data_IF_854976650924
#
_entry.id   IF_854976650924
#
_cell.length_a   1.000
_cell.length_b   1.000
_cell.length_c   1.000
_cell.angle_alpha   90.00
_cell.angle_beta   90.00
_cell.angle_gamma   90.00
#
_symmetry.space_group_name_H-M   'P 1'
#
loop_
_entity.id
_entity.type
_entity.pdbx_description
1 polymer ?
#
# COMPACT_ATOMS: atom_id res chain seq x y z
N UNK A 1 1.54 22.40 49.17
CA UNK A 1 1.62 24.02 48.79
C UNK A 1 2.97 24.96 48.58
N UNK A 2 3.78 24.36 47.63
CA UNK A 2 5.21 25.39 47.60
C UNK A 2 5.36 25.52 46.04
N UNK A 3 5.22 27.21 45.69
CA UNK A 3 6.17 28.19 45.74
C UNK A 3 6.54 28.29 44.48
N UNK A 4 6.11 29.05 43.37
CA UNK A 4 6.11 30.58 43.16
C UNK A 4 7.87 30.59 42.28
N UNK A 5 7.88 30.77 41.03
CA UNK A 5 8.68 31.42 40.23
C UNK A 5 8.91 33.04 40.53
N UNK A 6 10.50 33.22 40.31
CA UNK A 6 10.29 34.87 39.79
C UNK A 6 12.25 34.84 38.72
N UNK A 7 12.15 36.02 38.31
CA UNK A 7 13.09 36.40 37.17
C UNK A 7 14.38 37.13 38.00
N UNK A 8 15.37 36.87 37.55
CA UNK A 8 16.38 38.03 37.16
C UNK A 8 17.88 38.07 38.61
N UNK A 9 18.59 37.94 38.22
CA UNK A 9 19.96 38.69 38.55
C UNK A 9 21.08 38.69 37.50
N UNK A 10 21.66 39.77 37.15
CA UNK A 10 22.77 39.48 36.66
C UNK A 10 23.63 40.74 37.29
N UNK A 11 24.61 40.80 36.82
CA UNK A 11 26.45 41.16 37.30
C UNK A 11 26.96 40.44 38.63
N UNK A 12 28.16 39.63 38.45
CA UNK A 12 29.60 40.27 37.79
C UNK A 12 30.66 39.28 37.99
N UNK A 13 31.45 39.45 36.14
CA UNK A 13 33.05 39.30 36.76
C UNK A 13 33.84 39.56 35.57
N UNK A 14 34.50 40.25 36.05
CA UNK A 14 35.24 41.65 34.85
C UNK A 14 36.29 40.48 35.19
N UNK A 15 37.18 40.03 34.11
CA UNK A 15 38.85 39.90 34.06
C UNK A 15 38.96 39.90 32.56
N UNK A 16 39.63 40.99 32.13
CA UNK A 16 40.14 41.61 31.14
C UNK A 16 41.47 40.60 30.56
N UNK A 17 41.00 40.25 29.44
CA UNK A 17 42.46 39.98 28.59
C UNK A 17 42.29 40.61 27.36
N UNK A 18 43.32 40.54 26.93
CA UNK A 18 43.49 41.00 25.40
C UNK A 18 43.59 40.28 24.47
N UNK A 19 43.43 40.16 22.82
CA UNK A 19 43.42 39.50 21.41
C UNK A 19 42.64 38.60 21.55
N UNK A 20 42.73 38.41 19.55
CA UNK A 20 41.87 37.40 19.42
C UNK A 20 42.44 35.78 19.12
N UNK A 21 42.00 34.41 19.31
CA UNK A 21 42.44 33.30 19.02
C UNK A 21 41.67 32.76 18.43
N UNK A 22 41.54 32.79 16.90
CA UNK A 22 40.64 31.62 16.34
C UNK A 22 40.60 30.44 16.83
N UNK A 23 39.21 30.06 17.14
CA UNK A 23 39.83 28.24 17.63
C UNK A 23 38.23 27.80 16.76
N UNK A 24 38.84 27.07 15.28
CA UNK A 24 38.24 26.13 14.65
C UNK A 24 37.67 25.18 15.22
N UNK A 25 36.66 24.86 16.08
CA UNK A 25 36.05 23.91 16.71
C UNK A 25 35.07 22.79 15.97
N UNK A 26 36.46 22.15 15.78
CA UNK A 26 35.36 20.68 14.27
C UNK A 26 34.61 19.85 15.52
N UNK A 27 33.45 20.32 15.35
CA UNK A 27 32.15 19.25 16.42
C UNK A 27 32.48 17.94 15.59
N UNK A 28 33.61 16.88 15.68
CA UNK A 28 33.58 15.62 15.79
C UNK A 28 32.49 14.52 16.49
N UNK A 29 31.28 14.90 16.68
CA UNK A 29 30.35 13.84 16.91
C UNK A 29 31.00 12.56 16.41
N UNK A 30 31.55 11.48 16.90
CA UNK A 30 31.50 10.09 17.04
C UNK A 30 30.05 9.52 17.18
N UNK A 31 29.54 9.33 15.97
CA UNK A 31 27.81 8.59 16.06
C UNK A 31 28.40 7.18 16.13
N UNK A 32 28.81 6.83 17.39
CA UNK A 32 28.98 5.33 17.70
C UNK A 32 27.65 5.04 17.10
N UNK A 33 27.61 3.63 16.06
CA UNK A 33 26.42 2.94 15.97
C UNK A 33 26.03 2.47 17.20
N UNK A 34 24.96 3.00 17.73
CA UNK A 34 23.91 2.16 18.74
C UNK A 34 23.15 1.63 18.23
N UNK A 35 23.33 -0.07 18.16
CA UNK A 35 23.05 -1.00 17.91
C UNK A 35 21.23 -0.83 18.24
N UNK A 36 20.79 -0.01 17.11
CA UNK A 36 18.79 0.14 17.42
C UNK A 36 18.35 -1.31 17.08
N UNK A 37 18.45 -2.18 17.83
CA UNK A 37 17.40 -2.78 17.37
C UNK A 37 16.17 -2.35 17.28
N UNK A 38 15.32 -2.29 15.81
CA UNK A 38 14.67 -1.66 15.41
C UNK A 38 13.68 -2.93 16.02
N UNK A 39 12.36 -1.84 16.71
CA UNK A 39 10.98 -2.49 17.50
C UNK A 39 10.46 -2.93 16.57
N UNK A 40 9.99 -4.38 17.19
CA UNK A 40 9.30 -5.38 16.32
C UNK A 40 8.41 -4.47 15.34
N UNK A 41 8.43 -5.22 14.66
CA UNK A 41 7.16 -4.73 13.34
C UNK A 41 5.74 -4.40 13.87
N UNK A 42 5.49 -3.10 13.13
CA UNK A 42 3.88 -2.54 13.91
C UNK A 42 3.44 -3.69 13.44
N UNK A 43 2.72 -3.24 14.72
CA UNK A 43 1.71 -4.83 14.80
C UNK A 43 0.13 -4.46 14.46
N UNK A 44 0.42 -4.96 13.48
CA UNK A 44 -1.17 -5.02 12.07
C UNK A 44 -0.99 -6.36 12.63
N UNK A 45 -2.94 -6.69 12.89
CA UNK A 45 -3.39 -7.46 13.27
C UNK A 45 -3.48 -8.27 12.09
N UNK A 46 -3.03 -9.80 13.15
CA UNK A 46 -2.66 -10.96 11.97
C UNK A 46 -4.36 -11.25 11.13
N UNK A 47 -4.40 -10.65 9.89
CA UNK A 47 -5.62 -10.90 9.21
C UNK A 47 -6.10 -12.30 8.14
N UNK A 48 -4.47 -12.98 8.67
CA UNK A 48 -4.89 -14.40 7.94
C UNK A 48 -5.25 -15.84 8.68
N UNK A 49 -5.39 -15.13 10.01
CA UNK A 49 -5.91 -16.16 11.24
C UNK A 49 -7.86 -16.29 10.33
N UNK A 50 -8.08 -14.93 9.76
CA UNK A 50 -9.71 -15.52 9.17
C UNK A 50 -9.38 -16.16 7.89
N UNK A 51 -10.57 -17.47 8.00
CA UNK A 51 -10.34 -18.23 6.98
C UNK A 51 -11.86 -18.19 5.83
N UNK A 52 -13.23 -18.34 6.73
CA UNK A 52 -13.84 -17.65 5.69
C UNK A 52 -14.16 -16.68 6.38
N UNK A 53 -14.89 -15.50 5.26
CA UNK A 53 -15.42 -14.19 5.44
C UNK A 53 -16.75 -14.11 5.09
N UNK A 54 -17.10 -13.26 5.17
CA UNK A 54 -18.53 -11.91 4.88
C UNK A 54 -17.98 -11.13 4.71
N UNK A 55 -18.63 -10.15 2.66
CA UNK A 55 -18.35 -8.97 2.48
C UNK A 55 -19.42 -8.12 2.78
N UNK A 56 -19.14 -6.97 3.75
CA UNK A 56 -20.30 -5.86 3.85
C UNK A 56 -20.66 -5.24 2.21
N UNK A 57 -21.54 -5.03 1.91
CA UNK A 57 -21.55 -4.33 0.52
C UNK A 57 -22.64 -3.02 1.08
N UNK A 58 -23.19 -3.40 1.94
CA UNK A 58 -24.62 -2.26 2.37
C UNK A 58 -24.00 -1.23 2.32
N UNK A 59 -25.22 0.15 2.03
CA UNK A 59 -24.36 1.46 1.88
C UNK A 59 -24.10 2.02 0.41
N UNK A 60 -23.79 1.38 -0.25
CA UNK A 60 -22.81 1.58 -1.89
C UNK A 60 -23.36 2.61 -2.57
N UNK A 61 -22.66 3.60 -3.08
CA UNK A 61 -23.21 4.86 -3.83
C UNK A 61 -23.48 3.84 -5.53
N UNK A 62 -24.06 4.36 -6.51
CA UNK A 62 -24.41 3.28 -7.59
C UNK A 62 -22.88 3.89 -8.39
N UNK A 63 -22.08 4.63 -7.36
CA UNK A 63 -20.75 4.27 -9.08
C UNK A 63 -20.09 3.83 -8.69
N UNK A 64 -19.80 2.54 -9.63
CA UNK A 64 -18.33 2.20 -9.57
C UNK A 64 -17.14 1.29 -8.22
N UNK A 65 -17.40 0.60 -7.17
CA UNK A 65 -17.29 0.95 -5.52
C UNK A 65 -16.95 -0.20 -5.51
N UNK A 66 -16.78 -1.45 -5.88
CA UNK A 66 -16.20 -2.57 -5.71
C UNK A 66 -14.92 -3.02 -5.55
N UNK A 67 -14.33 -2.38 -5.90
CA UNK A 67 -12.74 -2.56 -6.07
C UNK A 67 -12.58 -2.93 -4.61
N UNK A 68 -12.94 -3.01 -3.25
CA UNK A 68 -12.33 -3.76 -2.38
C UNK A 68 -13.11 -5.29 -2.38
N UNK A 69 -14.53 -5.39 -2.68
CA UNK A 69 -15.10 -6.63 -3.53
C UNK A 69 -13.88 -7.70 -3.79
N UNK A 70 -13.71 -6.83 -5.23
CA UNK A 70 -13.47 -7.57 -6.45
C UNK A 70 -11.78 -7.81 -5.70
N UNK A 71 -11.20 -6.51 -5.10
CA UNK A 71 -9.77 -7.62 -5.25
C UNK A 71 -9.78 -8.50 -3.97
N UNK A 72 -10.67 -8.68 -2.88
CA UNK A 72 -10.53 -9.97 -1.80
C UNK A 72 -10.93 -10.97 -2.62
N UNK A 73 -12.06 -11.00 -3.68
CA UNK A 73 -12.40 -12.08 -4.06
C UNK A 73 -11.62 -12.93 -5.29
N UNK A 74 -10.67 -12.05 -5.47
CA UNK A 74 -9.63 -12.09 -6.58
C UNK A 74 -7.97 -12.89 -5.91
N UNK A 75 -8.18 -12.07 -5.36
CA UNK A 75 -6.56 -11.84 -4.69
C UNK A 75 -6.70 -12.32 -2.84
N UNK A 76 -7.42 -12.20 -2.09
CA UNK A 76 -7.58 -12.30 -0.80
C UNK A 76 -7.50 -14.02 -0.56
N UNK A 77 -6.25 -14.96 0.65
CA UNK A 77 -6.47 -15.61 0.80
C UNK A 77 -7.83 -16.41 1.32
N UNK A 78 -8.97 -15.72 1.40
CA UNK A 78 -10.07 -16.05 2.35
C UNK A 78 -11.13 -16.50 1.98
N UNK A 79 -11.61 -17.44 1.87
CA UNK A 79 -13.27 -17.95 1.61
C UNK A 79 -14.00 -17.30 1.38
N UNK A 80 -14.57 -16.45 0.60
CA UNK A 80 -16.03 -15.34 0.54
C UNK A 80 -17.08 -16.68 0.63
N UNK A 81 -17.71 -16.21 1.82
CA UNK A 81 -18.84 -17.13 1.55
C UNK A 81 -20.40 -16.28 1.99
N UNK A 82 -20.25 -15.22 1.66
CA UNK A 82 -21.73 -14.47 1.70
C UNK A 82 -21.31 -12.94 1.54
N UNK A 83 -22.45 -12.01 0.99
CA UNK A 83 -22.57 -10.64 0.79
C UNK A 83 -24.01 -10.59 1.82
N UNK A 84 -23.52 -9.45 2.32
CA UNK A 84 -24.55 -8.46 3.30
C UNK A 84 -24.76 -7.11 2.73
N UNK A 85 -26.08 -7.26 2.17
CA UNK A 85 -26.61 -5.77 1.74
C UNK A 85 -27.75 -6.22 2.16
N UNK A 86 -28.74 -5.53 2.26
CA UNK A 86 -30.14 -5.65 2.74
C UNK A 86 -31.25 -4.95 1.16
N UNK A 87 -30.90 -3.99 0.31
CA UNK A 87 -31.60 -3.98 -0.91
C UNK A 87 -31.35 -5.23 -2.05
N UNK A 88 -30.21 -5.83 -1.58
CA UNK A 88 -29.38 -6.77 -2.90
C UNK A 88 -29.69 -8.17 -2.41
N UNK A 89 -30.80 -8.42 -1.08
CA UNK A 89 -30.78 -9.69 -0.06
C UNK A 89 -31.38 -10.84 -1.66
N UNK A 90 -31.13 -11.81 -2.05
CA UNK A 90 -31.64 -12.93 -2.75
C UNK A 90 -31.18 -13.22 -3.50
N UNK A 91 -30.01 -12.09 -4.30
CA UNK A 91 -29.07 -12.23 -5.29
C UNK A 91 -27.92 -12.75 -5.06
N UNK A 92 -27.18 -12.69 -5.92
CA UNK A 92 -25.58 -12.92 -6.01
C UNK A 92 -24.64 -12.12 -6.42
N UNK A 93 -23.30 -12.16 -5.49
CA UNK A 93 -22.52 -11.84 -6.15
C UNK A 93 -21.95 -11.79 -7.71
N UNK A 94 -22.21 -12.59 -8.30
CA UNK A 94 -22.31 -11.92 -9.84
C UNK A 94 -23.16 -11.51 -10.36
N UNK A 95 -24.34 -11.42 -9.48
CA UNK A 95 -25.69 -10.92 -10.31
C UNK A 95 -25.06 -9.23 -10.23
N UNK A 96 -25.13 -8.39 -8.97
CA UNK A 96 -24.55 -7.18 -8.18
C UNK A 96 -23.35 -6.94 -8.58
N UNK A 97 -22.08 -7.01 -8.63
CA UNK A 97 -21.03 -6.78 -8.74
C UNK A 97 -19.98 -7.46 -9.99
N UNK A 98 -20.78 -8.24 -10.73
CA UNK A 98 -20.26 -9.32 -11.92
C UNK A 98 -18.74 -9.84 -11.50
N UNK A 99 -18.86 -10.16 -10.43
CA UNK A 99 -18.06 -11.03 -9.95
C UNK A 99 -17.86 -11.69 -8.83
N UNK A 100 -17.42 -13.03 -8.56
CA UNK A 100 -17.79 -13.90 -7.34
C UNK A 100 -19.02 -15.18 -7.38
N UNK A 101 -19.26 -14.73 -8.86
CA UNK A 101 -20.09 -16.01 -8.68
C UNK A 101 -21.20 -16.68 -7.92
N UNK A 102 -21.57 -17.97 -7.70
CA UNK A 102 -22.66 -18.16 -6.88
C UNK A 102 -23.09 -17.49 -4.99
N UNK A 103 -21.73 -16.83 -4.86
CA UNK A 103 -21.93 -16.52 -3.73
C UNK A 103 -23.05 -15.35 -3.38
N UNK A 104 -24.20 -16.16 -2.37
CA UNK A 104 -25.12 -15.36 -2.10
C UNK A 104 -25.31 -14.22 -1.68
N UNK A 105 -26.00 -12.87 -1.33
CA UNK A 105 -26.59 -11.99 -0.93
C UNK A 105 -27.56 -12.42 0.29
N UNK A 106 -27.13 -11.48 1.83
CA UNK A 106 -28.14 -11.94 2.60
C UNK A 106 -28.46 -10.40 3.14
N UNK A 107 -29.68 -10.28 3.76
CA UNK A 107 -29.88 -9.00 4.34
C UNK A 107 -29.51 -8.71 5.44
N UNK A 108 -29.04 -10.09 6.61
CA UNK A 108 -28.83 -9.63 7.74
C UNK A 108 -27.92 -10.95 7.83
N UNK A 109 -26.84 -10.46 8.94
CA UNK A 109 -25.86 -11.65 9.19
C UNK A 109 -26.20 -12.56 9.69
N UNK A 110 -27.39 -12.77 10.75
CA UNK A 110 -28.11 -13.92 11.02
C UNK A 110 -28.66 -14.79 10.21
N UNK A 111 -29.68 -14.46 8.99
CA UNK A 111 -29.87 -15.07 7.62
C UNK A 111 -28.63 -15.91 7.34
N UNK A 112 -26.90 -14.96 6.90
CA UNK A 112 -25.87 -15.61 6.37
C UNK A 112 -25.66 -16.81 7.07
N UNK A 113 -25.46 -16.19 8.44
CA UNK A 113 -25.22 -17.92 9.18
C UNK A 113 -25.98 -19.27 9.45
N UNK A 114 -27.49 -18.85 9.25
CA UNK A 114 -28.14 -19.86 9.31
C UNK A 114 -27.95 -20.56 7.95
N UNK A 115 -27.72 -20.00 6.88
CA UNK A 115 -27.66 -20.54 5.30
C UNK A 115 -26.28 -20.66 5.27
N UNK A 116 -25.72 -20.48 5.61
CA UNK A 116 -24.35 -20.70 4.50
C UNK A 116 -23.32 -21.12 6.08
N UNK A 117 -23.75 -21.48 7.26
CA UNK A 117 -23.17 -21.43 8.74
C UNK A 117 -21.96 -20.39 8.93
N UNK A 118 -21.22 -20.53 10.14
CA UNK A 118 -20.24 -19.73 10.92
C UNK A 118 -19.17 -19.55 9.99
N UNK A 119 -18.64 -17.82 9.86
CA UNK A 119 -17.45 -17.40 9.11
C UNK A 119 -17.14 -16.53 10.27
N UNK A 120 -15.86 -16.53 10.25
CA UNK A 120 -14.69 -15.46 11.01
C UNK A 120 -14.65 -14.10 10.97
N UNK A 121 -15.45 -13.39 10.29
CA UNK A 121 -15.13 -12.21 10.34
C UNK A 121 -16.29 -11.48 9.07
N UNK A 122 -16.71 -9.97 9.26
CA UNK A 122 -17.37 -9.77 8.46
C UNK A 122 -16.22 -8.25 7.59
N UNK A 123 -16.20 -8.42 6.42
CA UNK A 123 -14.96 -7.50 5.78
C UNK A 123 -16.05 -6.03 4.94
N UNK A 124 -15.34 -5.11 5.69
CA UNK A 124 -15.89 -4.08 4.77
C UNK A 124 -15.51 -3.68 3.58
N UNK A 125 -16.68 -4.02 2.98
CA UNK A 125 -15.99 -3.98 1.16
C UNK A 125 -16.57 -2.98 0.01
N UNK A 126 -16.96 -1.78 0.77
CA UNK A 126 -17.41 -0.86 0.22
C UNK A 126 -16.51 0.53 0.61
N UNK A 127 -16.59 1.23 -0.55
CA UNK A 127 -15.72 2.37 -0.41
C UNK A 127 -16.59 3.76 -0.65
N UNK A 128 -16.94 4.68 0.66
CA UNK A 128 -17.60 6.11 0.16
C UNK A 128 -16.11 6.88 -0.26
N UNK A 129 -16.84 8.28 -0.65
CA UNK A 129 -15.98 9.09 -0.88
C UNK A 129 -15.67 10.01 0.61
N UNK A 130 -14.69 10.08 0.84
CA UNK A 130 -13.79 10.60 2.13
C UNK A 130 -13.81 9.08 3.13
N UNK A 131 -14.61 8.02 2.73
CA UNK A 131 -14.00 6.80 3.70
C UNK A 131 -15.19 6.96 4.83
N UNK A 132 -16.53 7.21 5.02
CA UNK A 132 -16.97 7.40 6.29
C UNK A 132 -17.94 5.97 6.28
N UNK A 133 -18.06 5.95 7.55
CA UNK A 133 -19.18 4.83 7.89
C UNK A 133 -20.67 5.59 7.83
N UNK A 134 -21.22 5.18 7.12
CA UNK A 134 -22.54 5.79 6.73
C UNK A 134 -23.55 5.02 7.69
N UNK A 135 -24.55 5.36 7.82
CA UNK A 135 -25.69 4.88 9.34
C UNK A 135 -26.38 3.39 8.44
N UNK A 136 -26.16 2.99 6.92
CA UNK A 136 -26.73 2.23 6.48
C UNK A 136 -25.77 0.72 7.13
N UNK A 137 -24.32 0.92 6.88
CA UNK A 137 -23.61 -0.35 7.46
C UNK A 137 -23.64 -0.63 8.78
N UNK A 138 -24.35 0.30 9.86
CA UNK A 138 -24.14 0.56 11.37
C UNK A 138 -24.69 -0.88 11.70
N UNK A 139 -26.31 -1.14 10.95
CA UNK A 139 -26.81 -2.20 11.93
C UNK A 139 -26.28 -3.72 11.71
N UNK A 140 -25.69 -4.23 10.36
CA UNK A 140 -25.01 -5.56 9.77
C UNK A 140 -23.47 -5.63 10.74
N UNK A 141 -22.90 -4.60 10.29
CA UNK A 141 -21.76 -4.16 12.09
C UNK A 141 -22.08 -4.66 13.06
N UNK A 142 -22.98 -4.04 13.90
CA UNK A 142 -23.58 -4.63 14.89
C UNK A 142 -24.21 -6.07 15.26
N UNK A 143 -24.78 -6.45 14.32
CA UNK A 143 -25.31 -7.83 14.17
C UNK A 143 -24.22 -8.73 14.09
N UNK A 144 -23.03 -8.43 13.37
CA UNK A 144 -21.82 -8.81 13.71
C UNK A 144 -20.82 -9.30 14.94
N UNK A 145 -20.57 -8.15 15.16
CA UNK A 145 -20.28 -7.94 17.01
C UNK A 145 -21.20 -9.13 17.75
N UNK A 146 -22.25 -8.77 17.92
CA UNK A 146 -23.35 -9.56 18.50
C UNK A 146 -23.30 -11.16 18.11
N UNK A 147 -22.82 -11.58 16.95
CA UNK A 147 -23.02 -12.85 16.57
C UNK A 147 -21.34 -13.66 16.32
N UNK A 148 -20.45 -12.88 17.52
CA UNK A 148 -19.32 -13.00 17.77
C UNK A 148 -18.38 -13.42 16.20
N UNK A 149 -19.02 -12.53 15.01
CA UNK A 149 -18.42 -12.37 14.13
C UNK A 149 -17.35 -11.37 13.80
N UNK A 150 -16.35 -11.16 13.74
CA UNK A 150 -15.23 -10.09 13.94
C UNK A 150 -15.58 -9.24 12.89
N UNK A 151 -14.95 -7.71 12.97
CA UNK A 151 -15.05 -6.87 11.88
C UNK A 151 -14.12 -6.54 11.28
N UNK A 152 -13.84 -6.69 9.98
CA UNK A 152 -12.19 -5.62 9.41
C UNK A 152 -13.15 -4.66 8.42
N UNK A 153 -12.54 -3.40 8.67
CA UNK A 153 -12.81 -2.12 8.39
C UNK A 153 -11.61 -1.29 7.57
N UNK A 154 -11.75 -0.76 6.67
CA UNK A 154 -10.58 0.08 5.79
C UNK A 154 -11.37 1.27 5.69
N UNK A 155 -12.23 2.28 6.14
CA UNK A 155 -12.64 3.08 6.16
C UNK A 155 -11.65 3.89 6.51
N UNK A 156 -11.67 5.55 6.67
CA UNK A 156 -10.91 6.45 6.96
C UNK A 156 -11.88 6.37 8.81
N UNK A 157 -13.03 6.63 9.06
CA UNK A 157 -13.98 6.39 10.21
C UNK A 157 -13.48 4.98 11.12
N UNK A 158 -12.46 5.36 12.10
CA UNK A 158 -11.59 4.58 12.55
C UNK A 158 -13.07 3.49 13.82
N UNK A 159 -13.29 2.14 13.59
CA UNK A 159 -14.75 1.83 13.51
C UNK A 159 -14.41 1.75 15.39
N UNK A 160 -12.91 1.02 15.72
CA UNK A 160 -12.30 0.92 17.30
C UNK A 160 -12.97 1.89 18.04
N UNK A 161 -12.88 3.11 17.73
CA UNK A 161 -12.67 4.66 18.37
C UNK A 161 -14.24 4.96 18.37
N UNK A 162 -15.16 4.18 17.90
CA UNK A 162 -16.75 5.00 17.76
C UNK A 162 -17.35 3.96 18.87
N UNK A 163 -17.87 5.01 19.74
CA UNK A 163 -18.25 4.76 21.10
C UNK A 163 -19.59 3.69 21.18
N UNK A 164 -20.19 3.29 20.60
CA UNK A 164 -20.80 2.22 20.07
C UNK A 164 -20.23 0.99 20.41
N UNK A 165 -19.82 1.22 19.11
CA UNK A 165 -19.24 0.05 18.45
C UNK A 165 -17.96 -0.49 19.08
N UNK A 166 -17.12 0.13 20.17
CA UNK A 166 -16.20 -0.63 20.90
C UNK A 166 -17.03 -1.05 22.25
N UNK A 167 -17.92 -0.62 22.78
CA UNK A 167 -18.81 -0.78 23.61
C UNK A 167 -19.42 -2.76 23.15
N UNK A 168 -19.76 -2.50 21.79
CA UNK A 168 -20.24 -3.87 21.60
C UNK A 168 -19.06 -5.01 21.61
N UNK A 169 -18.01 -4.44 20.94
CA UNK A 169 -17.36 -5.57 20.52
C UNK A 169 -16.75 -6.13 22.03
N UNK A 170 -16.11 -5.08 23.45
CA UNK A 170 -15.80 -5.11 24.36
C UNK A 170 -16.88 -6.52 25.12
N UNK A 171 -18.45 -6.22 24.84
CA UNK A 171 -19.28 -6.53 25.61
C UNK A 171 -19.31 -7.90 25.05
N UNK A 172 -19.46 -7.98 23.90
CA UNK A 172 -19.20 -9.43 23.17
C UNK A 172 -18.02 -10.44 22.91
N UNK A 173 -16.98 -9.37 23.10
CA UNK A 173 -15.74 -9.98 23.42
C UNK A 173 -15.30 -10.21 21.62
N UNK A 174 -15.85 -9.61 20.77
CA UNK A 174 -15.66 -9.96 19.49
C UNK A 174 -14.60 -8.27 18.69
N UNK A 175 -13.58 -8.77 18.38
CA UNK A 175 -12.46 -7.71 17.53
C UNK A 175 -13.15 -6.70 16.41
N UNK A 176 -12.93 -5.84 16.71
CA UNK A 176 -12.94 -4.67 15.36
C UNK A 176 -11.24 -4.34 15.16
N UNK A 177 -11.10 -4.63 13.50
CA UNK A 177 -10.03 -4.72 13.17
C UNK A 177 -9.92 -3.46 12.18
N UNK A 178 -9.15 -2.35 12.63
CA UNK A 178 -8.69 -1.05 11.85
C UNK A 178 -7.71 -1.18 10.64
N UNK A 179 -7.85 -1.31 9.28
CA UNK A 179 -6.32 -1.75 8.65
C UNK A 179 -5.69 -0.19 8.14
N UNK A 180 -6.62 1.15 8.46
CA UNK A 180 -6.25 2.10 8.69
C UNK A 180 -5.41 2.63 9.57
N UNK A 181 -5.46 1.86 10.72
CA UNK A 181 -4.85 2.19 12.29
C UNK A 181 -3.38 1.69 12.22
N UNK A 182 -2.31 2.84 12.23
CA UNK A 182 -0.90 2.49 12.39
C UNK A 182 -0.82 2.07 13.96
N UNK A 183 -0.01 1.26 14.60
CA UNK A 183 0.42 1.01 16.04
C UNK A 183 1.33 2.40 16.52
N UNK A 184 2.22 2.58 17.70
CA UNK A 184 2.51 3.39 18.19
C UNK A 184 4.33 3.96 17.09
N UNK A 185 4.62 4.88 16.40
CA UNK A 185 5.95 4.55 15.88
C UNK A 185 6.70 5.49 15.98
N UNK A 186 7.84 5.72 16.45
CA UNK A 186 8.86 6.69 16.67
C UNK A 186 9.18 7.73 15.58
N UNK A 187 10.24 7.99 15.30
CA UNK A 187 10.88 8.63 13.92
C UNK A 187 11.40 8.01 13.08
N UNK A 188 10.57 7.36 12.01
CA UNK A 188 11.35 5.86 11.45
C UNK A 188 12.39 6.75 10.27
N UNK A 189 13.38 6.11 9.97
CA UNK A 189 14.69 6.65 9.69
C UNK A 189 14.11 6.98 8.00
N UNK A 190 14.10 7.31 6.80
CA UNK A 190 13.95 7.82 5.65
C UNK A 190 14.56 7.28 5.08
N UNK A 191 15.14 6.22 5.29
CA UNK A 191 15.88 5.17 4.37
C UNK A 191 17.02 4.09 4.99
N UNK A 192 16.51 3.04 4.86
CA UNK A 192 17.14 1.60 5.36
C UNK A 192 17.35 0.61 4.18
N UNK A 193 18.72 0.15 4.06
CA UNK A 193 19.42 -0.83 3.36
C UNK A 193 18.52 -2.00 3.26
N UNK A 194 18.41 -2.37 1.75
CA UNK A 194 17.54 -4.18 1.69
C UNK A 194 18.65 -4.83 1.73
N UNK A 195 18.48 -5.79 2.13
CA UNK A 195 18.88 -7.42 1.65
C UNK A 195 20.06 -7.04 0.59
N UNK A 196 21.18 -7.70 0.11
CA UNK A 196 21.77 -7.85 -0.58
C UNK A 196 20.93 -8.48 -1.52
N UNK A 197 21.18 -8.92 -2.98
CA UNK A 197 20.35 -9.75 -3.64
C UNK A 197 19.08 -9.70 -4.15
N UNK A 198 18.28 -8.86 -2.99
CA UNK A 198 17.11 -8.64 -3.86
C UNK A 198 16.53 -7.58 -4.91
N UNK A 199 15.33 -7.82 -5.46
CA UNK A 199 14.55 -6.89 -5.89
C UNK A 199 13.60 -6.11 -5.57
N UNK A 200 13.54 -5.12 -5.90
CA UNK A 200 12.23 -3.91 -5.14
C UNK A 200 11.37 -3.73 -6.81
N UNK A 201 10.11 -3.84 -6.53
CA UNK A 201 9.96 -3.21 -8.18
C UNK A 201 8.95 -2.99 -7.14
N UNK A 202 8.80 -1.13 -7.53
CA UNK A 202 7.55 -0.61 -7.66
C UNK A 202 6.74 -0.43 -8.10
N UNK A 203 4.88 -0.85 -8.10
CA UNK A 203 4.02 -0.36 -9.32
C UNK A 203 3.46 0.69 -9.41
N UNK A 204 3.81 1.79 -10.47
CA UNK A 204 3.55 2.93 -9.98
C UNK A 204 2.21 2.99 -11.54
N UNK A 205 1.63 4.24 -11.55
CA UNK A 205 0.41 4.44 -12.10
C UNK A 205 0.50 5.87 -12.66
N UNK A 206 -0.33 5.88 -14.02
CA UNK A 206 -0.64 7.23 -15.31
C UNK A 206 -1.38 8.04 -14.12
N UNK A 207 -2.08 7.66 -12.82
CA UNK A 207 -3.53 8.21 -12.32
C UNK A 207 -3.86 6.78 -11.01
N UNK A 208 -4.50 7.51 -10.45
CA UNK A 208 -5.31 6.85 -8.89
C UNK A 208 -6.26 5.70 -9.83
N UNK A 209 -6.57 4.32 -9.64
CA UNK A 209 -7.41 3.08 -9.87
C UNK A 209 -7.10 2.80 -11.26
N UNK A 210 -6.20 2.67 -11.57
CA UNK A 210 -5.81 2.55 -13.36
C UNK A 210 -4.91 0.72 -12.37
N UNK A 211 -5.42 0.31 -11.69
CA UNK A 211 -4.73 -1.44 -11.83
C UNK A 211 -3.39 -1.57 -10.84
N UNK A 212 -2.66 -0.68 -10.17
CA UNK A 212 -1.58 -0.95 -9.18
C UNK A 212 -1.96 -2.02 -8.16
N UNK A 213 -2.23 -1.98 -7.75
CA UNK A 213 -3.11 -3.20 -7.04
C UNK A 213 -2.86 -4.44 -7.82
N UNK A 214 -4.04 -4.58 -8.55
CA UNK A 214 -4.25 -5.61 -9.79
C UNK A 214 -2.93 -6.11 -9.98
N UNK A 215 -2.11 -5.24 -10.41
CA UNK A 215 -0.31 -5.42 -11.15
C UNK A 215 0.32 -6.18 -9.96
N UNK A 216 0.37 -5.09 -9.02
CA UNK A 216 0.98 -5.61 -7.67
C UNK A 216 0.83 -7.18 -7.16
N UNK A 217 -0.01 -8.09 -7.07
CA UNK A 217 -0.73 -8.92 -6.76
C UNK A 217 -0.37 -10.23 -7.92
N UNK A 218 -0.67 -9.77 -9.00
CA UNK A 218 -0.77 -10.40 -10.19
C UNK A 218 0.82 -10.85 -10.41
N UNK A 219 1.57 -9.95 -10.01
CA UNK A 219 3.13 -10.18 -10.29
C UNK A 219 3.83 -11.07 -9.03
N UNK A 220 3.06 -10.63 -7.80
CA UNK A 220 3.42 -11.85 -7.06
C UNK A 220 2.62 -13.04 -6.99
N UNK A 221 2.05 -13.25 -7.21
CA UNK A 221 1.20 -14.64 -7.41
C UNK A 221 2.13 -15.63 -8.82
N UNK A 222 2.14 -14.90 -9.68
CA UNK A 222 3.01 -15.47 -11.03
C UNK A 222 4.85 -15.61 -10.40
N UNK A 223 5.24 -14.71 -9.78
CA UNK A 223 6.75 -14.89 -9.28
C UNK A 223 6.21 -16.42 -8.31
N UNK A 224 5.74 -16.17 -7.53
CA UNK A 224 5.67 -17.65 -6.41
C UNK A 224 5.38 -18.57 -7.10
N UNK A 225 4.41 -18.50 -7.88
CA UNK A 225 4.40 -20.00 -8.79
C UNK A 225 5.37 -20.21 -9.66
N UNK A 226 6.38 -19.65 -9.77
CA UNK A 226 7.57 -19.66 -10.43
C UNK A 226 8.77 -20.13 -9.69
N UNK A 227 8.60 -20.45 -8.05
CA UNK A 227 9.24 -20.91 -7.08
C UNK A 227 10.21 -19.39 -6.31
N UNK A 228 10.00 -18.14 -7.34
CA UNK A 228 10.62 -16.57 -6.36
C UNK A 228 9.86 -16.87 -5.26
N UNK A 229 10.73 -16.41 -3.95
CA UNK A 229 9.89 -16.16 -2.84
C UNK A 229 10.00 -14.41 -2.56
N UNK A 230 8.51 -14.60 -3.23
CA UNK A 230 7.53 -12.87 -3.51
C UNK A 230 7.57 -12.42 -2.14
N UNK A 231 7.87 -11.38 -2.00
CA UNK A 231 6.45 -10.49 -0.74
C UNK A 231 5.98 -9.30 -1.29
N UNK A 232 4.36 -8.93 -0.59
CA UNK A 232 4.18 -7.80 -1.49
C UNK A 232 3.91 -6.49 -0.28
N UNK A 233 4.22 -5.29 -0.82
CA UNK A 233 4.38 -3.94 0.46
C UNK A 233 3.17 -3.86 -0.08
N UNK A 234 2.40 -3.54 0.64
CA UNK A 234 1.09 -3.49 0.70
C UNK A 234 0.77 -1.98 1.11
N UNK A 235 0.07 -1.37 0.51
CA UNK A 235 0.50 0.34 0.88
C UNK A 235 -1.27 1.24 0.91
N UNK A 236 -2.62 0.51 0.98
CA UNK A 236 -3.71 0.43 0.62
C UNK A 236 -4.46 -0.28 1.40
N UNK A 237 -5.76 0.37 1.56
CA UNK A 237 -6.41 -0.60 2.45
C UNK A 237 -6.84 -2.23 1.95
N UNK A 238 -6.91 -2.06 0.87
CA UNK A 238 -7.73 -3.48 0.28
C UNK A 238 -6.33 -3.73 0.12
N UNK A 239 -5.36 -3.14 -0.31
CA UNK A 239 -4.02 -4.72 0.11
C UNK A 239 -3.56 -4.90 1.48
N UNK A 240 -3.38 -3.79 2.29
CA UNK A 240 -3.26 -4.81 3.08
C UNK A 240 -4.45 -5.78 3.95
N UNK A 241 -5.58 -5.80 3.39
CA UNK A 241 -6.74 -6.59 3.94
C UNK A 241 -6.35 -7.95 2.93
N UNK A 242 -5.64 -8.03 1.95
CA UNK A 242 -5.64 -9.14 1.00
C UNK A 242 -4.50 -9.61 1.36
N UNK A 243 -3.33 -9.14 1.50
CA UNK A 243 -1.41 -9.49 2.27
C UNK A 243 -1.91 -9.70 3.73
N UNK A 244 -3.01 -8.87 4.46
CA UNK A 244 -3.03 -9.45 6.01
C UNK A 244 -1.85 -8.18 6.89
N UNK A 245 -0.90 -7.51 6.46
CA UNK A 245 -0.22 -6.45 6.47
C UNK A 245 0.22 -5.34 5.59
N UNK A 246 0.64 -4.09 6.66
CA UNK A 246 1.12 -2.70 5.75
C UNK A 246 1.07 -2.04 5.96
N UNK A 247 1.41 -1.18 5.47
CA UNK A 247 1.34 0.58 5.96
C UNK A 247 0.01 1.23 5.06
N UNK A 248 -0.95 1.72 5.49
CA UNK A 248 -1.63 2.55 5.48
C UNK A 248 -1.40 4.02 4.75
N UNK A 249 -0.63 4.45 3.82
CA UNK A 249 -0.36 5.72 3.43
C UNK A 249 -1.15 7.21 3.25
N UNK A 250 -2.36 6.63 2.71
CA UNK A 250 -3.60 7.86 2.78
C UNK A 250 -3.70 8.07 4.45
N UNK A 251 -3.35 7.50 5.60
CA UNK A 251 -3.59 7.59 7.13
C UNK A 251 -2.33 7.84 7.79
N UNK A 252 -0.94 8.40 7.25
CA UNK A 252 0.30 8.66 7.75
C UNK A 252 -0.16 9.68 7.95
N UNK A 253 0.63 10.10 8.74
CA UNK A 253 1.38 12.09 8.93
C UNK A 253 2.33 11.97 7.91
N UNK A 254 2.45 12.89 6.92
CA UNK A 254 2.98 13.29 5.10
C UNK A 254 4.51 13.19 6.19
N UNK A 255 5.10 13.76 7.42
CA UNK A 255 6.46 13.68 7.39
C UNK A 255 7.14 12.38 7.62
N UNK A 256 6.08 11.37 7.93
CA UNK A 256 6.97 10.19 8.55
C UNK A 256 6.32 8.87 7.35
N UNK A 257 5.69 9.36 6.50
CA UNK A 257 5.28 8.43 5.03
C UNK A 257 6.73 7.50 4.53
N UNK A 258 7.51 8.26 4.22
CA UNK A 258 8.71 7.86 3.53
C UNK A 258 9.66 6.74 4.44
N UNK A 259 9.54 7.20 6.14
CA UNK A 259 10.60 6.24 7.10
C UNK A 259 9.55 5.21 7.42
N UNK A 260 8.24 5.35 7.56
CA UNK A 260 7.60 3.84 7.27
C UNK A 260 7.02 3.29 6.24
N UNK A 261 7.43 3.78 4.79
CA UNK A 261 7.28 2.68 3.85
C UNK A 261 9.04 2.26 4.09
N UNK A 262 9.63 2.78 3.94
CA UNK A 262 11.63 2.15 4.52
C UNK A 262 11.35 1.22 5.27
N UNK A 263 10.99 1.30 6.12
CA UNK A 263 10.86 0.51 7.55
C UNK A 263 10.73 -0.61 7.00
N UNK A 264 9.31 -0.88 6.42
CA UNK A 264 8.44 -1.71 6.23
C UNK A 264 8.87 -2.64 4.83
N UNK A 265 9.34 -1.74 3.89
CA UNK A 265 9.06 -2.83 2.64
C UNK A 265 10.99 -3.10 2.97
N UNK A 266 11.85 -2.98 3.51
CA UNK A 266 13.10 -3.53 4.14
C UNK A 266 12.88 -4.64 4.79
N UNK A 267 12.19 -4.40 5.73
CA UNK A 267 11.72 -5.64 6.81
C UNK A 267 11.41 -6.68 5.81
N UNK A 268 10.43 -6.53 4.45
CA UNK A 268 9.93 -7.75 3.83
C UNK A 268 11.19 -8.28 2.95
N UNK A 269 12.31 -7.23 2.58
CA UNK A 269 13.24 -8.17 1.47
C UNK A 269 14.12 -8.84 3.14
N UNK A 270 14.26 -8.62 4.09
CA UNK A 270 14.83 -9.86 4.77
C UNK A 270 14.53 -11.40 4.80
N UNK A 271 13.02 -11.41 4.48
CA UNK A 271 12.29 -12.73 4.03
C UNK A 271 12.16 -13.40 2.47
N UNK A 272 12.17 -12.15 1.77
CA UNK A 272 11.54 -12.30 0.25
C UNK A 272 13.19 -11.93 -0.60
N UNK A 273 12.93 -12.79 -2.17
CA UNK A 273 14.03 -12.67 -2.92
C UNK A 273 13.54 -11.25 -3.68
N UNK A 274 12.10 -11.23 -3.87
CA UNK A 274 11.53 -9.90 -4.72
C UNK A 274 10.56 -9.60 -3.93
N UNK A 275 10.30 -8.11 -3.69
CA UNK A 275 9.20 -7.45 -3.14
C UNK A 275 8.79 -6.57 -3.75
N UNK A 276 7.46 -6.68 -4.25
CA UNK A 276 6.35 -6.23 -5.04
C UNK A 276 5.81 -5.02 -4.19
N UNK A 277 6.00 -3.61 -4.31
CA UNK A 277 5.23 -2.58 -3.97
C UNK A 277 4.22 -1.85 -4.43
N UNK A 278 2.90 -2.11 -3.47
CA UNK A 278 1.46 -1.12 -3.78
C UNK A 278 1.80 0.08 -4.14
N UNK A 279 1.40 0.42 -5.64
CA UNK A 279 1.48 2.00 -5.51
C UNK A 279 0.54 2.54 -5.66
N UNK A 280 0.44 3.57 -4.55
CA UNK A 280 -1.18 4.48 -4.34
C UNK A 280 -0.90 5.89 -5.36
N UNK A 281 -1.95 6.27 -5.82
CA UNK A 281 -1.99 7.26 -6.38
C UNK A 281 -1.15 7.44 -8.17
N UNK A 282 -0.78 8.83 -8.70
CA UNK A 282 0.17 8.89 -9.19
C UNK A 282 0.77 10.22 -9.05
N UNK A 283 2.26 10.21 -9.88
CA UNK A 283 2.92 11.42 -9.51
C UNK A 283 2.12 12.62 -10.07
N UNK A 284 1.09 12.65 -10.98
CA UNK A 284 0.15 13.58 -11.55
C UNK A 284 -1.19 13.60 -10.01
N UNK A 285 -0.85 13.24 -9.34
CA UNK A 285 -2.55 12.94 -8.26
C UNK A 285 -1.68 12.80 -6.79
N UNK A 286 -1.08 13.90 -6.24
CA UNK A 286 -1.05 14.29 -4.96
C UNK A 286 0.64 13.76 -4.49
N UNK A 287 1.02 13.65 -3.15
CA UNK A 287 2.14 13.02 -3.09
C UNK A 287 2.71 12.23 -2.24
N UNK A 288 1.68 11.25 -2.21
CA UNK A 288 1.58 10.11 -1.96
C UNK A 288 2.65 9.23 -2.38
N UNK A 289 2.46 9.11 -3.97
CA UNK A 289 3.36 7.93 -5.04
C UNK A 289 4.93 8.68 -4.83
N UNK A 290 5.07 9.82 -4.86
CA UNK A 290 6.31 10.03 -4.70
C UNK A 290 7.16 9.49 -3.11
N UNK A 291 6.35 9.48 -2.14
CA UNK A 291 6.64 8.99 -0.68
C UNK A 291 7.01 7.55 -0.51
N UNK A 292 5.82 7.25 -1.80
CA UNK A 292 6.35 5.44 -1.63
C UNK A 292 7.47 5.04 -2.34
N UNK A 293 7.80 5.86 -3.13
CA UNK A 293 9.25 5.59 -4.59
C UNK A 293 10.49 6.04 -3.35
N UNK A 294 9.95 6.64 -2.94
CA UNK A 294 11.41 7.51 -1.96
C UNK A 294 11.64 6.26 -0.97
N UNK A 295 10.62 6.09 -0.07
CA UNK A 295 10.86 5.36 1.05
C UNK A 295 10.81 3.47 0.73
N UNK A 296 10.56 3.39 -0.35
CA UNK A 296 10.76 2.01 -1.07
C UNK A 296 12.03 1.72 -1.54
N UNK A 297 12.73 2.60 -2.26
CA UNK A 297 13.87 2.58 -3.22
C UNK A 297 14.17 1.32 -3.68
N UNK A 298 12.75 1.62 -4.85
CA UNK A 298 13.12 0.85 -6.19
C UNK A 298 14.33 0.74 -6.82
N UNK A 299 14.23 -1.01 -7.07
CA UNK A 299 15.17 -0.99 -8.61
C UNK A 299 15.05 -1.03 -10.18
N UNK A 300 13.40 -0.92 -9.49
CA UNK A 300 12.43 -0.97 -11.01
C UNK A 300 11.49 -0.77 -11.17
N UNK A 301 10.67 -0.39 -12.13
CA UNK A 301 9.10 0.35 -12.22
C UNK A 301 8.31 -0.48 -13.35
N UNK A 302 7.19 -0.55 -12.58
CA UNK A 302 5.85 -1.32 -13.68
C UNK A 302 5.01 0.09 -13.82
N UNK A 303 4.79 0.33 -15.29
CA UNK A 303 3.89 1.21 -15.00
C UNK A 303 2.42 1.39 -15.56
N UNK A 304 1.34 1.17 -14.75
CA UNK A 304 0.37 1.19 -14.82
C UNK A 304 -0.71 2.01 -15.48
N UNK A 305 -1.58 1.50 -16.09
CA UNK A 305 -2.67 3.10 -17.04
C UNK A 305 -4.07 2.41 -17.43
N UNK A 306 -4.96 3.50 -17.59
CA UNK A 306 -6.05 2.71 -17.89
C UNK A 306 -6.28 3.41 -19.40
N UNK A 307 -6.87 2.66 -20.17
CA UNK A 307 -6.54 3.11 -21.77
C UNK A 307 -7.70 4.43 -21.70
N UNK A 308 -8.57 4.17 -21.20
CA UNK A 308 -10.16 4.86 -20.71
C UNK A 308 -10.12 6.03 -20.43
N UNK A 309 -8.67 6.35 -19.61
CA UNK A 309 -8.50 7.61 -19.15
C UNK A 309 -7.66 9.16 -20.10
N UNK A 310 -8.71 9.96 -20.05
CA UNK A 310 -7.89 11.13 -20.50
C UNK A 310 -7.86 12.30 -19.81
N UNK A 311 -8.39 12.36 -18.72
CA UNK A 311 -8.29 13.08 -17.49
C UNK A 311 -8.03 12.80 -16.32
N UNK A 312 -7.45 13.65 -15.08
CA UNK A 312 -6.99 13.01 -14.33
C UNK A 312 -8.14 12.55 -13.42
N UNK A 313 -8.32 11.64 -12.57
CA UNK A 313 -9.30 10.87 -11.60
C UNK A 313 -10.14 12.04 -11.05
N UNK A 314 -10.88 12.86 -10.89
CA UNK A 314 -11.44 14.04 -9.76
C UNK A 314 -11.23 15.48 -10.42
N UNK A 315 -9.90 15.43 -11.48
CA UNK A 315 -9.41 16.82 -12.09
C UNK A 315 -10.27 16.86 -13.77
N UNK A 316 -11.56 16.73 -14.24
CA UNK A 316 -11.31 16.96 -15.54
C UNK A 316 -10.93 17.89 -16.24
N UNK A 317 -9.70 19.05 -15.81
CA UNK A 317 -9.63 20.66 -15.96
C UNK A 317 -7.47 19.54 -16.53
N UNK A 318 -7.26 18.63 -15.98
CA UNK A 318 -5.93 18.37 -16.23
C UNK A 318 -5.72 16.67 -17.34
N UNK A 319 -5.28 16.68 -17.70
CA UNK A 319 -5.39 15.33 -19.11
C UNK A 319 -4.11 14.79 -18.49
N UNK A 320 -4.43 13.65 -18.52
CA UNK A 320 -3.26 12.38 -18.25
C UNK A 320 -2.03 12.47 -19.03
N UNK A 321 -0.70 12.91 -18.92
CA UNK A 321 0.53 12.73 -19.22
C UNK A 321 0.24 11.63 -20.73
N UNK A 322 0.80 11.27 -21.59
CA UNK A 322 1.26 10.31 -22.00
C UNK A 322 1.96 8.89 -21.35
N UNK A 323 2.28 7.71 -21.88
CA UNK A 323 3.03 6.85 -21.43
C UNK A 323 4.25 7.15 -21.32
N UNK A 324 4.97 8.01 -22.99
CA UNK A 324 6.35 8.02 -23.06
C UNK A 324 6.61 8.88 -22.33
N UNK A 325 5.83 10.29 -21.29
CA UNK A 325 5.92 11.42 -20.78
C UNK A 325 5.82 10.59 -19.43
N UNK A 326 4.82 10.08 -18.89
CA UNK A 326 4.88 8.90 -17.53
C UNK A 326 6.07 8.75 -17.19
N UNK A 327 6.66 7.39 -18.39
CA UNK A 327 8.24 6.79 -17.66
C UNK A 327 9.10 7.99 -18.08
N UNK A 328 9.45 8.95 -18.83
CA UNK A 328 10.71 9.97 -18.12
C UNK A 328 10.48 10.73 -17.06
N UNK A 329 9.13 10.78 -16.39
CA UNK A 329 9.19 11.79 -15.02
C UNK A 329 9.39 10.38 -14.24
N UNK A 330 8.90 9.15 -14.31
CA UNK A 330 9.16 8.37 -13.04
C UNK A 330 10.82 7.66 -13.12
N UNK A 331 11.23 7.70 -14.32
CA UNK A 331 13.02 7.57 -14.40
C UNK A 331 13.47 8.51 -13.96
N UNK A 332 13.14 9.67 -14.15
CA UNK A 332 13.84 11.11 -13.57
C UNK A 332 13.05 10.83 -11.58
N UNK A 333 12.82 10.31 -11.19
CA UNK A 333 12.57 10.50 -9.86
C UNK A 333 13.59 9.13 -9.35
N UNK A 334 13.54 7.98 -10.42
CA UNK A 334 14.42 6.49 -10.24
C UNK A 334 16.18 7.47 -9.99
N UNK A 335 16.43 8.42 -10.35
CA UNK A 335 17.55 8.97 -10.50
C UNK A 335 17.61 10.18 -9.08
N UNK A 336 16.31 10.57 -8.48
CA UNK A 336 16.49 10.98 -6.96
C UNK A 336 16.85 10.12 -5.73
N UNK A 337 16.21 9.39 -5.75
CA UNK A 337 16.27 8.15 -5.00
C UNK A 337 17.16 6.94 -5.29
N UNK A 338 18.24 6.63 -6.29
CA UNK A 338 19.24 6.00 -6.40
C UNK A 338 20.45 7.11 -7.26
N UNK A 339 21.61 7.34 -7.34
CA UNK A 339 22.41 7.55 -8.39
C UNK A 339 23.09 6.38 -8.72
N UNK A 340 23.46 5.53 -7.95
CA UNK A 340 24.39 4.33 -8.50
C UNK A 340 22.67 3.24 -9.26
N UNK A 341 22.67 2.74 -10.44
CA UNK A 341 21.59 2.07 -10.81
C UNK A 341 20.69 2.81 -10.71
N UNK A 342 19.72 3.94 -10.90
CA UNK A 342 18.61 4.49 -10.59
C UNK A 342 17.02 3.13 -11.67
N UNK A 343 16.21 3.30 -10.63
CA UNK A 343 15.30 2.59 -11.03
C UNK A 343 14.68 3.44 -12.39
N UNK A 344 14.09 1.96 -13.83
CA UNK A 344 13.59 2.53 -14.56
C UNK A 344 12.43 2.18 -14.99
N UNK A 345 11.77 2.37 -16.02
CA UNK A 345 10.17 1.26 -16.17
C UNK A 345 10.67 0.58 -17.21
N UNK A 346 10.49 -0.78 -16.79
CA UNK A 346 10.72 -2.09 -17.15
C UNK A 346 9.82 -2.63 -18.10
N UNK A 347 8.41 -1.87 -17.71
CA UNK A 347 7.50 -2.50 -18.70
C UNK A 347 6.12 -1.60 -18.19
N UNK A 348 5.29 -1.91 -18.91
CA UNK A 348 3.49 -1.61 -18.61
C UNK A 348 2.77 -2.55 -18.33
N UNK A 349 1.79 -1.74 -17.40
CA UNK A 349 0.40 -3.01 -17.14
C UNK A 349 -0.55 -2.13 -17.62
N UNK A 350 -1.42 -2.19 -18.46
CA UNK A 350 -2.78 -1.52 -19.06
C UNK A 350 -4.13 -2.14 -18.46
N UNK A 351 -4.91 -1.34 -17.76
CA UNK A 351 -6.48 -1.55 -17.96
C UNK A 351 -6.95 -1.61 -19.27
N UNK A 352 -7.21 -2.89 -19.94
CA UNK A 352 -8.06 -2.30 -20.80
C UNK A 352 -9.49 -2.90 -20.80
N UNK A 353 -10.10 -3.33 -19.88
CA UNK A 353 -11.76 -3.62 -19.46
C UNK A 353 -12.74 -2.89 -20.24
N UNK A 354 -12.29 -1.13 -20.38
CA UNK A 354 -13.47 -0.70 -21.40
C UNK A 354 -13.08 -1.11 -23.23
N UNK A 355 -12.11 -2.23 -23.74
CA UNK A 355 -12.31 -2.35 -24.86
C UNK A 355 -12.65 -4.12 -24.77
N UNK A 356 -13.03 -4.41 -26.31
CA UNK A 356 -13.10 -5.69 -26.47
C UNK A 356 -11.83 -6.77 -26.77
N UNK A 357 -11.52 -7.77 -26.66
CA UNK A 357 -10.61 -8.87 -27.02
C UNK A 357 -9.50 -8.60 -27.59
N UNK A 358 -9.84 -8.12 -29.06
CA UNK A 358 -9.36 -8.01 -30.22
C UNK A 358 -9.11 -6.59 -30.35
N UNK A 359 -9.43 -5.73 -29.76
CA UNK A 359 -8.82 -3.74 -29.57
C UNK A 359 -8.13 -3.95 -28.72
N UNK A 360 -8.24 -4.99 -27.34
CA UNK A 360 -6.63 -4.61 -26.35
C UNK A 360 -5.63 -5.18 -26.80
N UNK A 361 -5.72 -6.76 -27.71
CA UNK A 361 -4.85 -7.19 -28.31
C UNK A 361 -3.89 -6.10 -29.12
N UNK A 362 -4.75 -5.49 -29.77
CA UNK A 362 -3.82 -4.62 -31.09
C UNK A 362 -3.65 -3.70 -30.08
N UNK A 363 -4.09 -3.06 -28.82
CA UNK A 363 -3.63 -1.45 -28.58
C UNK A 363 -1.95 -1.67 -27.59
N UNK A 364 -2.09 -3.71 -27.14
CA UNK A 364 -1.03 -3.58 -25.81
C UNK A 364 0.37 -3.86 -26.79
N UNK A 365 0.11 -4.45 -28.30
CA UNK A 365 0.99 -4.73 -29.25
C UNK A 365 1.40 -3.32 -29.45
N UNK A 366 0.55 -2.41 -30.14
CA UNK A 366 1.16 -1.42 -30.50
C UNK A 366 1.94 -0.59 -29.62
N UNK A 367 1.53 -0.63 -28.31
CA UNK A 367 1.80 0.64 -26.72
C UNK A 367 3.47 -0.48 -27.06
N UNK A 368 3.11 -1.66 -27.16
CA UNK A 368 4.92 -2.82 -26.88
C UNK A 368 5.50 -1.82 -27.89
N UNK A 369 5.35 -1.84 -29.10
CA UNK A 369 6.10 -1.51 -30.07
C UNK A 369 6.75 -0.34 -30.06
N UNK A 370 5.81 0.92 -29.53
CA UNK A 370 5.72 2.03 -29.14
C UNK A 370 6.81 2.32 -28.27
N UNK A 371 7.02 1.99 -27.32
CA UNK A 371 7.56 1.97 -25.96
C UNK A 371 9.20 1.08 -25.94
N UNK A 372 9.28 0.17 -26.72
CA UNK A 372 10.21 -1.06 -26.64
C UNK A 372 9.96 -2.03 -25.82
N UNK A 373 9.14 -1.84 -24.78
CA UNK A 373 9.14 -2.48 -22.99
C UNK A 373 7.93 -3.66 -23.48
N UNK A 374 8.20 -4.49 -22.82
CA UNK A 374 7.43 -5.84 -22.22
C UNK A 374 5.36 -5.02 -22.04
N UNK A 375 4.24 -4.91 -22.55
CA UNK A 375 3.46 -4.23 -22.33
C UNK A 375 1.92 -5.20 -22.05
N UNK A 376 1.67 -5.34 -21.28
CA UNK A 376 0.28 -7.09 -20.57
C UNK A 376 -0.64 -6.15 -19.88
N UNK A 377 -2.04 -6.62 -20.17
CA UNK A 377 -3.30 -6.71 -19.52
C UNK A 377 -3.53 -7.93 -18.51
N UNK A 378 -2.74 -7.49 -17.09
CA UNK A 378 -2.70 -8.64 -16.25
C UNK A 378 -3.76 -9.59 -15.65
N UNK A 379 -5.06 -8.61 -16.25
CA UNK A 379 -6.45 -9.69 -16.00
C UNK A 379 -6.39 -10.56 -17.41
N UNK A 380 -6.45 -10.15 -18.43
CA UNK A 380 -6.53 -10.80 -19.83
C UNK A 380 -5.38 -11.74 -19.80
N UNK A 381 -4.25 -11.10 -19.89
CA UNK A 381 -3.41 -12.06 -20.47
C UNK A 381 -2.31 -12.56 -19.39
N UNK A 382 -2.51 -12.19 -18.17
CA UNK A 382 -1.66 -12.60 -17.31
C UNK A 382 -0.15 -11.59 -17.10
N UNK A 383 0.48 -11.89 -16.42
CA UNK A 383 2.19 -10.79 -16.17
C UNK A 383 3.23 -11.83 -16.10
N UNK A 384 2.97 -12.86 -17.32
CA UNK A 384 4.62 -14.00 -17.53
C UNK A 384 5.35 -13.10 -17.68
N UNK A 385 4.92 -11.98 -19.11
CA UNK A 385 6.28 -11.47 -19.94
C UNK A 385 6.68 -10.52 -18.79
N UNK A 386 6.30 -9.27 -17.76
CA UNK A 386 6.64 -8.76 -16.88
C UNK A 386 7.97 -9.46 -15.46
N UNK A 387 7.09 -10.54 -15.36
CA UNK A 387 8.13 -11.05 -14.38
C UNK A 387 9.07 -11.42 -15.04
N UNK A 388 9.50 -12.20 -16.01
CA UNK A 388 10.78 -12.87 -17.25
C UNK A 388 11.63 -11.19 -17.40
N UNK A 389 11.09 -10.45 -17.42
CA UNK A 389 11.95 -8.50 -17.17
C UNK A 389 12.30 -8.75 -15.77
N UNK A 390 11.78 -8.82 -14.88
CA UNK A 390 12.50 -8.84 -13.26
C UNK A 390 13.50 -9.49 -12.94
N UNK A 391 13.29 -10.41 -13.87
CA UNK A 391 14.45 -11.42 -13.48
C UNK A 391 16.10 -11.28 -13.68
N UNK A 392 15.74 -9.60 -15.16
CA UNK A 392 17.31 -9.29 -15.34
C UNK A 392 17.04 -7.70 -14.51
N UNK A 393 16.13 -7.42 -13.73
CA UNK A 393 16.70 -6.28 -12.77
C UNK A 393 17.79 -6.87 -11.78
N UNK A 394 19.15 -5.90 -12.11
CA UNK A 394 19.87 -5.75 -11.15
C UNK A 394 19.96 -6.03 -9.70
N UNK A 395 19.87 -7.04 -9.07
CA UNK A 395 19.34 -7.09 -7.74
C UNK A 395 20.41 -5.44 -6.90
N UNK A 396 19.73 -5.18 -5.82
CA UNK A 396 20.09 -4.40 -4.44
C UNK A 396 21.75 -4.70 -4.30
N UNK A 397 22.96 -4.30 -4.09
CA UNK A 397 24.22 -4.23 -4.08
C UNK A 397 24.80 -4.28 -2.92
N UNK A 398 23.81 -2.92 -1.95
CA UNK A 398 24.46 -2.38 -1.36
C UNK A 398 24.90 -0.81 -1.26
N UNK A 399 24.84 -0.29 -0.06
CA UNK A 399 25.65 1.06 -0.49
C UNK A 399 24.85 2.52 -1.33
N UNK A 400 24.76 3.25 -1.28
CA UNK A 400 25.07 4.51 -2.25
C UNK A 400 25.53 5.30 -1.87
N UNK A 401 26.50 4.99 -0.91
CA UNK A 401 27.78 5.73 0.04
C UNK A 401 28.87 5.41 -1.03
N UNK A 402 29.42 6.68 -1.84
CA UNK A 402 30.68 6.45 -2.43
C UNK A 402 31.51 7.03 -0.97
N UNK A 403 32.08 5.76 -0.75
CA UNK A 403 33.57 5.54 0.50
C UNK A 403 34.28 4.54 0.23
N UNK A 404 33.98 3.48 -0.26
CA UNK A 404 34.89 2.17 -1.15
C UNK A 404 34.95 2.23 -2.37
N UNK A 405 35.16 3.36 -3.34
CA UNK A 405 35.60 3.31 -4.47
C UNK A 405 37.10 3.82 -4.74
N UNK A 406 37.68 4.31 -3.28
CA UNK A 406 39.41 4.72 -2.88
C UNK A 406 39.88 3.62 -2.40
N UNK A 407 38.90 2.41 -2.23
CA UNK A 407 40.11 1.06 -1.35
C UNK A 407 40.50 -0.07 -2.58
N UNK A 408 40.10 -0.01 -3.82
CA UNK A 408 40.62 -0.94 -4.39
C UNK A 408 41.35 -0.38 -5.86
N UNK A 409 42.24 0.03 -5.45
CA UNK A 409 43.24 0.99 -6.40
C UNK A 409 44.73 0.73 -5.43
N UNK A 410 44.82 -0.25 -4.42
CA UNK A 410 46.11 -0.30 -4.28
C UNK A 410 46.32 -1.54 -3.56
N UNK A 411 46.17 -2.55 -4.44
CA UNK A 411 46.74 -3.83 -4.23
C UNK A 411 47.79 -4.22 -5.85
#
# INVERSE_FOLDING_TARGET
>A
MRTLGCAKFMRSLTVRSKKPQTVCLIYLTRYTQASWVYPRRPLMPDLQKFKKIALLLEGHDHDDHWKTAIGLLRYGPYKVVAGIDSDHAGRTLDDLIGFGGCIPIFATIQDALNRVGRFDALFVAVSHPGGQLVPEMRPPIREALMAHVSVVSGLHTILSQDPELIALATKWKTPIVDVRTLGEYGNPPRHVEHRIGTRTIAVVGSDCAVGKMTTTFALHIEATRRGIRSGVAATGQTGIMIAGHGVPVDHTVADFTIGLVAEYVASLTQAHDLVVVEGQGGITHGNIALGIIQGANPDAFILCHDVSRTYIKGYPMWNVPSLKRLRQIYEEIGTWVRETNPAHVIGVSLNTSSLTEKEATKLIKKTEDDLGLPVTDPTRMGVSALVDKIAFVRPYVGGDTDRDSERLTNC
#
